data_IF_199757983616
#
_entry.id   IF_199757983616
#
_cell.length_a   1.000
_cell.length_b   1.000
_cell.length_c   1.000
_cell.angle_alpha   90.00
_cell.angle_beta   90.00
_cell.angle_gamma   90.00
#
_symmetry.space_group_name_H-M   'P 1'
#
loop_
_entity.id
_entity.type
_entity.pdbx_description
1 polymer ?
#
# COMPACT_ATOMS: atom_id res chain seq x y z
N UNK A 1 20.02 37.43 -17.66
CA UNK A 1 19.68 36.21 -17.51
C UNK A 1 18.92 36.14 -16.25
N UNK A 2 17.66 35.81 -16.72
CA UNK A 2 16.43 35.47 -16.16
C UNK A 2 16.90 34.29 -15.21
N UNK A 3 17.18 34.68 -13.61
CA UNK A 3 17.19 33.64 -12.07
C UNK A 3 15.64 33.37 -12.52
N UNK A 4 15.25 31.65 -12.50
CA UNK A 4 14.18 31.37 -12.14
C UNK A 4 14.34 31.34 -10.57
N UNK A 5 13.90 31.88 -10.03
CA UNK A 5 13.39 32.01 -8.31
C UNK A 5 11.63 31.80 -8.26
N UNK A 6 11.72 31.04 -7.16
CA UNK A 6 10.63 30.78 -6.99
C UNK A 6 10.24 28.86 -7.01
N UNK A 7 8.79 29.08 -6.26
CA UNK A 7 8.14 27.14 -6.81
C UNK A 7 8.51 26.93 -8.11
N UNK A 8 8.69 25.70 -8.10
CA UNK A 8 8.85 25.36 -9.64
C UNK A 8 7.63 24.25 -10.17
N UNK A 9 6.92 24.42 -11.01
CA UNK A 9 5.49 24.15 -11.31
C UNK A 9 5.32 23.19 -12.01
N UNK A 10 6.41 22.08 -12.01
CA UNK A 10 6.35 20.91 -13.03
C UNK A 10 5.18 19.93 -13.21
N UNK A 11 4.52 19.48 -11.87
CA UNK A 11 3.75 18.63 -11.25
C UNK A 11 3.03 19.25 -10.34
N UNK A 12 2.06 18.52 -9.96
CA UNK A 12 1.32 18.95 -8.29
C UNK A 12 1.80 18.99 -6.91
N UNK A 13 3.41 18.61 -6.69
CA UNK A 13 4.20 18.18 -6.04
C UNK A 13 5.34 18.92 -6.32
N UNK A 14 5.23 20.50 -6.13
CA UNK A 14 6.02 21.36 -6.19
C UNK A 14 7.34 21.63 -5.12
N UNK A 15 6.85 21.50 -4.01
CA UNK A 15 7.93 21.31 -3.12
C UNK A 15 8.62 20.19 -3.09
N UNK A 16 8.55 18.95 -3.53
CA UNK A 16 9.58 17.94 -3.56
C UNK A 16 10.61 18.65 -4.99
N UNK A 17 10.18 18.58 -5.51
CA UNK A 17 10.63 18.99 -6.92
C UNK A 17 11.34 20.62 -7.06
N UNK A 18 10.90 21.56 -5.88
CA UNK A 18 11.92 22.99 -5.88
C UNK A 18 12.64 22.32 -5.11
N UNK A 19 12.75 21.72 -3.88
CA UNK A 19 13.89 20.97 -2.71
C UNK A 19 15.03 20.35 -3.66
N UNK A 20 14.36 18.89 -4.65
CA UNK A 20 15.43 18.37 -5.39
C UNK A 20 15.79 19.44 -6.22
N UNK A 21 15.55 20.14 -6.99
CA UNK A 21 16.36 21.56 -8.10
C UNK A 21 17.21 22.15 -7.07
N UNK A 22 17.28 22.50 -5.96
CA UNK A 22 17.89 23.65 -4.95
C UNK A 22 19.04 22.67 -4.19
N UNK A 23 18.82 21.14 -4.26
CA UNK A 23 19.84 20.45 -3.67
C UNK A 23 20.75 20.42 -4.95
N UNK A 24 20.60 20.34 -6.03
CA UNK A 24 21.10 19.68 -7.30
C UNK A 24 22.36 21.04 -7.51
N UNK A 25 21.71 22.34 -7.36
CA UNK A 25 22.42 23.60 -6.91
C UNK A 25 23.24 23.88 -6.07
N UNK A 26 23.52 22.75 -5.35
CA UNK A 26 24.59 22.59 -4.18
C UNK A 26 24.00 23.24 -2.73
N UNK A 27 22.49 23.90 -2.44
CA UNK A 27 21.73 23.71 -1.49
C UNK A 27 22.07 22.99 -0.17
N UNK A 28 22.01 23.26 0.70
CA UNK A 28 21.52 22.01 1.87
C UNK A 28 20.92 23.05 2.53
N UNK A 29 20.08 21.51 2.85
CA UNK A 29 18.76 21.60 4.07
C UNK A 29 19.23 21.20 5.69
N UNK A 30 18.58 21.63 6.35
CA UNK A 30 18.76 20.92 7.57
C UNK A 30 17.12 20.67 8.26
N UNK A 31 17.06 19.52 8.75
CA UNK A 31 16.43 18.88 9.76
C UNK A 31 16.59 19.18 11.23
N UNK A 32 15.24 20.56 11.56
CA UNK A 32 15.59 20.49 13.75
C UNK A 32 14.20 19.59 14.16
N UNK A 33 14.71 19.15 14.89
CA UNK A 33 13.46 18.44 15.79
C UNK A 33 13.01 18.66 16.97
N UNK A 34 13.01 20.29 17.37
CA UNK A 34 12.79 20.21 19.10
C UNK A 34 11.93 19.82 19.99
N UNK A 35 12.12 19.24 20.99
CA UNK A 35 11.08 18.80 22.11
C UNK A 35 9.55 19.35 21.92
N UNK A 36 9.37 20.56 22.10
CA UNK A 36 8.20 21.03 21.32
C UNK A 36 7.97 20.87 20.41
N UNK A 37 6.44 20.82 19.74
CA UNK A 37 6.16 20.89 18.60
C UNK A 37 6.08 22.50 17.87
N UNK A 38 6.76 23.04 17.19
CA UNK A 38 6.31 24.43 16.59
C UNK A 38 5.67 24.77 15.60
N UNK A 39 5.30 23.47 14.75
CA UNK A 39 4.08 23.70 13.89
C UNK A 39 3.26 22.50 13.72
N UNK A 40 1.83 23.12 14.29
CA UNK A 40 0.54 22.38 14.06
C UNK A 40 -0.19 22.22 13.19
N UNK A 41 -0.14 21.41 12.62
CA UNK A 41 -1.15 21.59 11.11
C UNK A 41 -2.78 20.55 11.68
N UNK A 42 -3.61 20.30 10.81
CA UNK A 42 -4.82 19.42 11.09
C UNK A 42 -4.98 18.32 10.09
N UNK A 43 -4.31 17.59 10.58
CA UNK A 43 -4.70 16.02 9.60
C UNK A 43 -5.91 15.48 9.33
N UNK A 44 -5.84 14.52 8.23
CA UNK A 44 -7.25 14.43 7.56
C UNK A 44 -7.50 13.20 8.77
N UNK A 45 -8.86 13.05 9.50
CA UNK A 45 -9.35 12.13 10.24
C UNK A 45 -10.43 10.90 9.28
N UNK A 46 -10.57 11.30 8.33
CA UNK A 46 -11.53 9.96 7.44
C UNK A 46 -10.55 9.22 6.15
N UNK A 47 -10.81 8.09 6.19
CA UNK A 47 -10.25 7.52 5.12
C UNK A 47 -10.59 7.83 3.30
N UNK A 48 -11.71 8.65 2.85
CA UNK A 48 -11.50 8.81 1.92
C UNK A 48 -10.38 9.99 1.62
N UNK A 49 -10.28 11.33 2.27
CA UNK A 49 -9.37 12.43 2.01
C UNK A 49 -8.36 12.17 2.27
N UNK A 50 -7.76 11.29 3.36
CA UNK A 50 -6.10 10.53 3.23
C UNK A 50 -5.81 10.10 1.83
N UNK A 51 -6.75 9.03 1.11
CA UNK A 51 -6.69 8.56 -0.25
C UNK A 51 -7.01 9.43 -1.08
N UNK A 52 -7.65 10.37 -1.28
CA UNK A 52 -7.04 11.67 -2.00
C UNK A 52 -6.22 12.10 -2.23
N UNK A 53 -5.43 12.69 -1.08
CA UNK A 53 -4.56 12.89 -0.68
C UNK A 53 -3.27 12.54 -0.32
N UNK A 54 -3.10 11.23 -0.64
CA UNK A 54 -2.33 10.24 -1.03
C UNK A 54 -2.41 10.26 -2.76
N UNK A 55 -2.76 10.13 -3.43
CA UNK A 55 -3.21 9.72 -4.42
C UNK A 55 -2.34 11.26 -5.39
N UNK A 56 -2.28 12.01 -4.74
CA UNK A 56 -2.18 13.38 -5.46
C UNK A 56 -0.94 13.25 -5.55
N UNK A 57 -0.44 13.02 -3.85
CA UNK A 57 1.47 13.12 -3.74
C UNK A 57 2.03 11.93 -4.77
N UNK A 58 1.33 10.71 -4.82
CA UNK A 58 1.89 9.59 -5.70
C UNK A 58 1.76 10.04 -7.15
N UNK A 59 0.93 10.69 -7.70
CA UNK A 59 0.89 10.98 -8.56
C UNK A 59 1.82 12.10 -9.49
N UNK A 60 1.88 12.91 -8.00
CA UNK A 60 3.49 14.37 -8.63
C UNK A 60 4.54 13.59 -8.47
N UNK A 61 4.93 12.59 -7.85
CA UNK A 61 6.15 11.39 -7.52
C UNK A 61 6.30 10.83 -9.05
N UNK A 62 5.60 10.06 -9.21
CA UNK A 62 5.42 9.25 -10.56
C UNK A 62 5.58 10.52 -11.37
N UNK A 63 4.97 11.19 -11.33
CA UNK A 63 4.93 12.82 -12.81
C UNK A 63 6.58 12.86 -12.55
N UNK A 64 7.71 12.99 -11.65
CA UNK A 64 8.67 13.36 -11.64
C UNK A 64 9.75 11.72 -11.98
N UNK A 65 9.67 10.77 -11.31
CA UNK A 65 10.31 9.53 -11.76
C UNK A 65 10.10 8.99 -13.69
N UNK A 66 9.17 9.56 -13.68
CA UNK A 66 8.70 9.31 -15.32
C UNK A 66 9.45 10.28 -16.29
N UNK A 67 9.40 11.42 -15.97
CA UNK A 67 9.90 12.57 -17.02
C UNK A 67 11.65 12.81 -17.14
N UNK A 68 12.22 13.83 -17.43
CA UNK A 68 13.48 14.08 -17.65
C UNK A 68 13.58 14.22 -16.48
N UNK A 69 13.25 14.80 -15.39
CA UNK A 69 13.90 15.14 -14.00
C UNK A 69 14.05 14.32 -12.87
N UNK A 70 13.96 12.79 -13.47
CA UNK A 70 13.80 11.84 -12.37
C UNK A 70 15.57 11.66 -12.18
N UNK A 71 14.95 11.17 -10.76
CA UNK A 71 16.54 11.63 -9.90
C UNK A 71 17.74 10.69 -10.36
N UNK A 72 17.69 9.50 -11.02
CA UNK A 72 18.66 8.91 -11.87
C UNK A 72 19.02 9.91 -13.01
N UNK A 73 18.38 10.47 -13.89
CA UNK A 73 18.93 10.72 -14.96
C UNK A 73 19.07 12.93 -14.82
N UNK A 74 19.07 12.78 -13.93
CA UNK A 74 19.22 14.62 -13.18
C UNK A 74 20.55 14.91 -12.71
N UNK A 75 20.35 14.00 -11.10
CA UNK A 75 20.44 13.61 -10.35
C UNK A 75 22.57 13.41 -10.15
N UNK A 76 22.43 12.30 -10.94
CA UNK A 76 24.24 11.97 -10.78
C UNK A 76 25.03 13.27 -10.69
N UNK A 77 26.47 13.07 -10.49
CA UNK A 77 27.40 14.02 -10.24
C UNK A 77 26.82 15.94 -9.89
N UNK A 78 25.64 15.58 -9.58
CA UNK A 78 25.06 17.00 -8.62
C UNK A 78 24.81 16.95 -6.91
N UNK A 79 25.05 15.66 -6.71
CA UNK A 79 24.65 15.25 -5.47
C UNK A 79 25.61 14.43 -4.58
N UNK A 80 25.23 13.56 -3.43
CA UNK A 80 26.43 12.68 -2.79
C UNK A 80 25.01 11.20 -3.53
N UNK A 81 25.93 10.59 -3.41
CA UNK A 81 25.19 9.25 -3.94
C UNK A 81 24.15 9.01 -3.00
N UNK A 82 24.24 9.08 -1.31
CA UNK A 82 23.33 8.90 -0.30
C UNK A 82 21.85 10.09 -0.83
N UNK A 83 22.30 10.59 -1.31
CA UNK A 83 21.25 11.68 -1.15
C UNK A 83 20.37 11.87 -2.45
N UNK A 84 21.09 11.16 -3.80
CA UNK A 84 20.62 10.81 -4.72
C UNK A 84 19.95 9.72 -4.46
N UNK A 85 19.99 8.41 -3.62
CA UNK A 85 19.38 7.29 -3.35
C UNK A 85 18.39 7.88 -2.77
N UNK A 86 17.83 8.66 -1.96
CA UNK A 86 17.07 8.93 -0.74
C UNK A 86 15.89 9.92 -1.77
N UNK A 87 16.08 10.58 -2.56
CA UNK A 87 15.39 11.76 -3.56
C UNK A 87 14.51 10.42 -4.78
N UNK A 88 15.65 9.24 -5.13
CA UNK A 88 14.95 8.29 -5.79
C UNK A 88 14.39 7.07 -5.20
N UNK A 89 14.57 6.92 -3.99
CA UNK A 89 13.46 6.19 -3.23
C UNK A 89 12.12 6.79 -3.14
N UNK A 90 11.97 7.82 -3.24
CA UNK A 90 11.00 8.76 -2.73
C UNK A 90 9.88 8.68 -3.99
N UNK A 91 11.04 9.34 -4.93
CA UNK A 91 10.10 9.22 -6.53
C UNK A 91 9.93 7.75 -7.09
N UNK A 92 10.40 6.88 -6.86
CA UNK A 92 10.30 5.75 -7.53
C UNK A 92 9.42 4.65 -6.77
N UNK A 93 9.22 4.60 -5.65
CA UNK A 93 8.40 3.57 -4.47
C UNK A 93 6.94 3.71 -5.03
N UNK A 94 6.79 4.52 -5.23
CA UNK A 94 5.13 4.61 -6.16
C UNK A 94 4.64 3.50 -7.04
N UNK A 95 5.90 3.28 -7.99
CA UNK A 95 5.57 2.54 -9.04
C UNK A 95 6.37 1.45 -9.15
N UNK A 96 7.29 1.23 -8.50
CA UNK A 96 7.97 0.05 -7.48
C UNK A 96 6.91 -1.08 -6.45
N UNK A 97 6.30 -0.18 -5.95
CA UNK A 97 5.60 -0.94 -4.68
C UNK A 97 4.01 -1.17 -5.43
N UNK A 98 3.54 -0.48 -6.01
CA UNK A 98 2.31 -0.88 -6.25
C UNK A 98 2.59 -2.19 -7.20
N UNK A 99 3.23 -2.13 -8.07
CA UNK A 99 3.33 -3.71 -9.19
C UNK A 99 3.50 -4.96 -8.17
N UNK A 100 4.66 -4.63 -7.20
CA UNK A 100 5.14 -5.47 -6.48
C UNK A 100 4.13 -6.52 -5.06
N UNK A 101 3.26 -5.04 -4.99
CA UNK A 101 2.30 -5.43 -4.49
C UNK A 101 1.31 -6.03 -4.70
N UNK A 102 0.52 -5.54 -5.82
CA UNK A 102 -0.25 -6.51 -6.48
C UNK A 102 0.09 -7.98 -7.00
N UNK A 103 1.36 -7.88 -7.05
CA UNK A 103 2.11 -9.71 -7.53
C UNK A 103 1.29 -10.10 -6.06
N UNK A 104 2.37 -10.07 -5.13
CA UNK A 104 2.34 -10.42 -3.22
C UNK A 104 0.50 -10.96 -3.17
N UNK A 105 -0.40 -9.72 -3.80
CA UNK A 105 -1.83 -9.94 -3.49
C UNK A 105 -2.58 -10.83 -4.16
N UNK A 106 -1.70 -11.03 -4.92
CA UNK A 106 -2.68 -12.11 -6.11
C UNK A 106 -2.15 -13.87 -6.28
N UNK A 107 -1.04 -13.28 -6.54
CA UNK A 107 -0.12 -14.38 -7.21
C UNK A 107 0.05 -15.32 -5.74
N UNK A 108 0.23 -15.13 -4.71
CA UNK A 108 0.62 -16.30 -3.63
C UNK A 108 -1.09 -16.99 -3.40
N UNK A 109 -1.85 -15.96 -3.28
CA UNK A 109 -3.55 -16.33 -3.22
C UNK A 109 -3.86 -17.14 -4.54
N UNK A 110 -3.98 -16.77 -5.53
CA UNK A 110 -4.17 -17.77 -6.72
C UNK A 110 -3.48 -18.82 -6.59
N UNK A 111 -1.97 -19.00 -6.63
CA UNK A 111 -1.25 -20.41 -6.53
C UNK A 111 -1.85 -20.79 -5.15
N UNK A 112 -2.30 -20.47 -3.87
CA UNK A 112 -2.94 -21.11 -2.75
C UNK A 112 -4.32 -21.76 -3.41
N UNK A 113 -5.37 -21.22 -3.67
CA UNK A 113 -6.50 -21.74 -4.13
C UNK A 113 -6.54 -22.82 -5.62
N UNK A 114 -5.22 -22.78 -5.88
CA UNK A 114 -5.28 -24.00 -6.85
C UNK A 114 -4.56 -24.74 -6.25
N UNK A 115 -3.77 -24.67 -5.01
CA UNK A 115 -3.08 -25.55 -4.29
C UNK A 115 -1.70 -25.97 -5.29
N UNK A 116 -1.08 -24.79 -5.92
CA UNK A 116 0.26 -24.99 -6.50
C UNK A 116 1.51 -23.82 -4.92
N UNK A 117 2.08 -25.17 -4.86
CA UNK A 117 3.39 -24.75 -3.67
C UNK A 117 4.08 -23.49 -4.05
N UNK A 118 4.28 -22.49 -3.33
CA UNK A 118 5.72 -21.51 -3.98
C UNK A 118 6.42 -21.72 -2.93
N UNK A 119 6.49 -22.12 -1.59
CA UNK A 119 7.22 -22.47 -0.88
C UNK A 119 7.86 -23.76 -0.83
N UNK A 120 8.65 -23.93 0.20
CA UNK A 120 9.65 -25.51 0.51
C UNK A 120 8.57 -26.09 1.36
N UNK A 121 8.19 -26.98 1.64
CA UNK A 121 7.38 -27.68 2.87
C UNK A 121 7.72 -27.25 3.78
N UNK A 122 7.05 -27.29 5.82
CA UNK A 122 7.45 -27.01 6.11
C UNK A 122 8.49 -27.98 6.97
N UNK A 123 8.48 -29.37 6.54
CA UNK A 123 9.47 -30.21 7.00
C UNK A 123 10.94 -30.03 6.46
N UNK A 124 11.14 -29.50 4.97
CA UNK A 124 12.27 -29.09 4.43
C UNK A 124 12.46 -27.97 5.32
N UNK A 125 14.16 -27.88 5.48
CA UNK A 125 15.48 -27.38 6.29
C UNK A 125 15.35 -25.70 5.43
N UNK A 126 15.20 -26.00 4.12
CA UNK A 126 14.80 -24.28 3.41
C UNK A 126 13.76 -23.79 3.92
N UNK A 127 12.91 -24.44 3.96
CA UNK A 127 11.85 -23.27 4.76
C UNK A 127 12.22 -22.48 5.80
N UNK A 128 13.28 -22.81 6.55
CA UNK A 128 13.84 -22.02 7.93
C UNK A 128 14.16 -20.76 6.83
N UNK A 129 14.99 -20.47 5.63
CA UNK A 129 15.79 -19.38 5.50
C UNK A 129 14.03 -18.39 5.03
N UNK A 130 13.20 -18.79 4.55
CA UNK A 130 11.97 -17.97 4.53
C UNK A 130 11.36 -17.47 5.45
N UNK A 131 11.26 -18.49 6.62
CA UNK A 131 10.89 -17.94 7.76
C UNK A 131 11.66 -16.69 8.68
N UNK A 132 12.99 -17.34 8.97
CA UNK A 132 13.69 -16.09 9.05
C UNK A 132 13.68 -14.63 8.28
N UNK A 133 13.78 -14.69 7.23
CA UNK A 133 13.48 -13.48 6.27
C UNK A 133 12.19 -12.60 6.62
N UNK A 134 10.94 -13.49 6.70
CA UNK A 134 9.52 -12.94 7.16
C UNK A 134 9.99 -12.50 8.82
N UNK A 135 10.27 -13.07 9.80
CA UNK A 135 10.39 -12.62 11.18
C UNK A 135 11.31 -11.31 11.34
N UNK A 136 12.66 -11.53 10.75
CA UNK A 136 13.78 -10.01 10.26
C UNK A 136 12.99 -8.96 9.94
N UNK A 137 12.34 -9.20 8.90
CA UNK A 137 11.59 -7.97 8.17
C UNK A 137 10.35 -7.77 8.87
N UNK A 138 9.26 -8.13 9.77
CA UNK A 138 8.72 -7.68 10.99
C UNK A 138 9.39 -7.12 12.21
N UNK A 139 10.31 -7.49 12.90
CA UNK A 139 10.86 -7.56 13.47
C UNK A 139 11.63 -6.35 13.45
N UNK A 140 12.65 -5.87 12.50
CA UNK A 140 12.85 -4.63 12.10
C UNK A 140 12.06 -3.47 11.98
N UNK A 141 10.92 -3.89 11.57
CA UNK A 141 9.55 -2.64 11.08
C UNK A 141 8.86 -2.17 12.43
N UNK A 142 8.88 -3.35 13.18
CA UNK A 142 8.40 -3.27 14.49
C UNK A 142 9.55 -2.75 15.56
N UNK A 143 10.68 -2.99 15.87
CA UNK A 143 11.71 -1.87 16.72
C UNK A 143 11.89 -1.03 15.89
N UNK A 144 11.94 -0.08 14.27
CA UNK A 144 11.47 1.18 13.88
C UNK A 144 10.95 1.94 14.91
N UNK A 145 9.15 1.29 15.18
CA UNK A 145 8.18 1.72 15.42
C UNK A 145 8.38 2.84 17.14
N UNK A 146 8.49 1.17 17.54
CA UNK A 146 8.75 1.38 19.33
C UNK A 146 10.08 2.36 19.73
N UNK A 147 11.20 1.77 19.21
CA UNK A 147 12.47 3.05 19.14
C UNK A 147 11.93 4.22 19.26
N UNK A 148 10.88 4.89 18.29
CA UNK A 148 10.72 6.42 18.51
C UNK A 148 9.51 6.55 19.09
N UNK A 149 9.19 5.82 20.11
CA UNK A 149 8.84 6.33 21.23
C UNK A 149 6.96 5.68 20.92
N UNK A 150 6.90 4.88 20.32
CA UNK A 150 5.42 4.68 19.40
C UNK A 150 4.97 3.36 20.05
N UNK A 151 3.57 2.86 20.17
CA UNK A 151 2.96 2.03 20.64
C UNK A 151 3.06 0.94 20.00
N UNK A 152 2.45 -0.76 19.80
CA UNK A 152 2.51 -1.66 19.19
C UNK A 152 1.16 -1.55 18.17
N UNK A 153 0.34 -0.67 18.90
CA UNK A 153 -1.01 -0.01 17.86
C UNK A 153 -0.88 0.68 16.67
N UNK A 154 0.29 1.35 17.26
CA UNK A 154 0.89 2.40 15.69
C UNK A 154 1.11 1.45 15.12
N UNK A 155 2.38 0.55 15.30
CA UNK A 155 3.23 -0.03 14.17
C UNK A 155 1.62 -1.23 13.46
N UNK A 156 1.00 -1.83 13.89
CA UNK A 156 -0.25 -2.38 13.26
C UNK A 156 -0.89 -1.47 12.19
N UNK A 157 -1.26 -0.52 12.60
CA UNK A 157 -1.55 0.62 11.64
C UNK A 157 -0.89 0.80 10.68
N UNK A 158 0.03 0.95 11.21
CA UNK A 158 1.45 1.61 9.56
C UNK A 158 1.26 0.56 8.57
N UNK A 159 1.27 -0.91 9.21
CA UNK A 159 1.37 -1.94 8.62
C UNK A 159 0.62 -2.00 7.78
N UNK A 160 -0.79 -2.10 8.26
CA UNK A 160 -2.04 -1.81 7.12
C UNK A 160 -1.92 -0.53 6.37
N UNK A 161 -2.31 0.26 6.64
CA UNK A 161 -2.52 1.55 5.97
C UNK A 161 -1.33 1.87 4.71
N UNK A 162 -0.03 0.94 4.97
CA UNK A 162 0.77 0.75 3.81
C UNK A 162 0.37 -0.33 2.69
N UNK A 163 0.05 -1.35 3.15
CA UNK A 163 -0.83 -2.52 2.22
C UNK A 163 -1.97 -1.84 1.21
N UNK A 164 -2.73 -0.76 2.11
CA UNK A 164 -3.66 -0.43 1.79
C UNK A 164 -3.56 0.88 0.31
N UNK A 165 -2.37 1.97 1.00
CA UNK A 165 -1.98 2.80 -0.23
C UNK A 165 -1.12 2.28 -1.37
N UNK A 166 -0.79 1.01 -1.23
CA UNK A 166 0.31 0.25 -2.51
C UNK A 166 -1.12 -0.21 -2.73
N UNK A 167 -2.04 -1.41 -2.59
CA UNK A 167 -3.32 -1.61 -3.54
C UNK A 167 -3.78 -0.52 -4.08
N UNK A 168 -4.16 0.75 -3.68
CA UNK A 168 -5.20 1.80 -3.72
C UNK A 168 -4.07 3.19 -4.44
N UNK A 169 -3.78 4.04 -3.86
CA UNK A 169 -3.37 5.56 -3.73
C UNK A 169 -2.07 5.56 -4.81
N UNK A 170 -1.09 4.34 -4.51
CA UNK A 170 -0.06 4.15 -5.19
C UNK A 170 -0.18 3.76 -6.73
N UNK A 171 -1.25 2.55 -7.28
CA UNK A 171 -1.73 2.36 -8.14
C UNK A 171 -2.56 3.77 -8.74
N UNK A 172 -3.48 4.29 -8.01
CA UNK A 172 -4.31 5.50 -8.90
C UNK A 172 -3.66 6.79 -9.28
N UNK A 173 -2.68 6.49 -8.25
CA UNK A 173 -1.55 8.47 -8.37
C UNK A 173 -1.13 7.73 -10.15
N UNK A 174 -0.23 6.57 -9.50
CA UNK A 174 0.81 6.09 -11.04
C UNK A 174 -0.54 6.05 -12.37
N UNK A 175 -0.77 5.26 -11.69
CA UNK A 175 -2.12 5.34 -12.98
C UNK A 175 -2.10 7.13 -14.42
N UNK A 176 -2.54 7.68 -12.84
CA UNK A 176 -3.11 9.27 -12.99
C UNK A 176 -1.88 9.62 -13.84
N UNK A 177 -0.33 9.74 -13.39
CA UNK A 177 0.48 10.33 -14.04
C UNK A 177 0.83 9.72 -15.82
N UNK A 178 0.99 8.59 -15.70
CA UNK A 178 0.67 7.76 -16.15
C UNK A 178 -0.37 8.33 -17.68
N UNK A 179 -1.14 8.00 -17.56
CA UNK A 179 -2.13 9.12 -18.40
C UNK A 179 -2.48 10.30 -18.84
N UNK A 180 -1.56 11.07 -17.44
CA UNK A 180 -1.55 12.37 -18.25
C UNK A 180 -0.48 12.48 -19.20
N UNK A 181 0.69 11.60 -18.83
CA UNK A 181 2.36 11.14 -19.31
C UNK A 181 2.04 11.26 -21.09
N UNK A 182 0.72 10.14 -21.23
CA UNK A 182 0.04 9.79 -22.92
C UNK A 182 -0.96 11.08 -23.50
N UNK A 183 -0.99 11.55 -22.82
CA UNK A 183 -2.28 12.56 -23.26
C UNK A 183 -3.63 12.21 -23.60
N UNK A 184 -3.70 10.76 -22.04
CA UNK A 184 -5.27 10.20 -22.14
C UNK A 184 -6.17 11.06 -21.26
N UNK A 185 -5.75 11.78 -20.52
CA UNK A 185 -6.21 12.79 -18.85
C UNK A 185 -5.36 14.06 -18.88
N UNK A 186 -6.80 15.38 -18.73
CA UNK A 186 -5.72 16.47 -17.86
C UNK A 186 -5.91 15.70 -16.49
N UNK A 187 -4.45 16.84 -15.74
CA UNK A 187 -4.36 16.72 -14.61
C UNK A 187 -5.42 16.95 -14.35
N UNK A 188 -5.99 16.40 -12.87
CA UNK A 188 -6.92 16.84 -11.96
C UNK A 188 -6.66 17.24 -10.56
N UNK A 189 -7.02 18.01 -10.59
CA UNK A 189 -6.12 18.70 -9.05
C UNK A 189 -7.60 18.97 -7.85
N UNK A 190 -7.89 18.16 -6.98
CA UNK A 190 -8.76 18.19 -6.13
C UNK A 190 -8.13 18.34 -4.75
N UNK A 191 -8.57 19.37 -3.87
CA UNK A 191 -7.96 19.61 -2.90
C UNK A 191 -8.65 18.75 -1.93
N UNK A 192 -8.13 18.15 -0.75
CA UNK A 192 -8.57 17.83 0.44
C UNK A 192 -9.45 18.57 1.09
N UNK A 193 -10.34 18.37 1.54
CA UNK A 193 -11.85 18.40 2.44
C UNK A 193 -11.19 18.32 3.43
N UNK A 194 -10.61 19.20 4.53
CA UNK A 194 -11.00 19.21 5.92
C UNK A 194 -11.85 20.14 6.86
N UNK A 195 -13.31 19.63 6.68
CA UNK A 195 -13.89 20.08 7.27
C UNK A 195 -14.80 18.90 7.85
N UNK A 196 -14.60 18.62 9.06
CA UNK A 196 -15.18 17.36 9.54
C UNK A 196 -16.25 17.20 10.72
N UNK A 197 -16.97 16.15 10.39
CA UNK A 197 -18.36 16.26 11.11
C UNK A 197 -18.11 15.45 12.75
N UNK A 198 -18.88 15.98 13.57
CA UNK A 198 -18.45 14.98 15.50
C UNK A 198 -18.56 13.54 15.37
N UNK A 199 -19.37 13.29 14.35
CA UNK A 199 -19.51 11.64 14.64
C UNK A 199 -17.97 11.18 13.29
N UNK A 200 -17.33 12.18 12.28
CA UNK A 200 -15.96 11.58 11.93
C UNK A 200 -14.67 11.40 13.27
N UNK A 201 -15.02 12.94 13.82
CA UNK A 201 -14.03 12.87 14.96
C UNK A 201 -14.14 11.80 15.85
N UNK A 202 -15.31 11.55 16.52
CA UNK A 202 -15.39 10.58 17.37
C UNK A 202 -14.60 9.05 17.23
N UNK A 203 -14.78 8.73 15.70
CA UNK A 203 -14.72 7.03 14.77
C UNK A 203 -13.23 7.93 15.07
N UNK A 204 -12.20 8.80 14.35
CA UNK A 204 -10.96 8.75 14.48
C UNK A 204 -10.33 8.74 16.05
N UNK A 205 -11.08 9.25 17.12
CA UNK A 205 -10.72 9.37 18.45
C UNK A 205 -10.39 7.51 19.13
N UNK A 206 -11.46 6.98 18.74
CA UNK A 206 -12.13 5.67 18.57
C UNK A 206 -10.83 4.74 18.00
N UNK A 207 -9.85 5.15 17.00
CA UNK A 207 -9.27 4.75 16.11
C UNK A 207 -9.97 4.01 15.18
N UNK A 208 -11.37 4.23 15.01
CA UNK A 208 -11.97 3.29 14.05
C UNK A 208 -11.62 3.89 12.60
N UNK A 209 -11.97 3.23 11.84
CA UNK A 209 -12.00 3.26 10.30
C UNK A 209 -12.94 3.98 9.89
N UNK A 210 -12.96 5.06 9.22
CA UNK A 210 -14.24 6.14 8.53
C UNK A 210 -14.46 4.94 6.64
N UNK A 211 -14.79 4.12 6.24
CA UNK A 211 -15.09 4.03 4.73
C UNK A 211 -15.78 4.33 3.96
N UNK A 212 -16.46 5.76 4.60
CA UNK A 212 -17.39 6.38 3.76
C UNK A 212 -16.02 7.22 2.62
N UNK A 213 -15.78 6.75 1.58
CA UNK A 213 -14.79 6.63 0.61
C UNK A 213 -15.71 6.79 -0.46
N UNK A 214 -14.91 6.61 -1.88
CA UNK A 214 -15.12 6.46 -3.14
C UNK A 214 -15.21 4.85 -3.13
N UNK A 215 -15.95 4.60 -3.98
CA UNK A 215 -15.54 3.15 -4.36
C UNK A 215 -14.79 2.94 -5.10
N UNK A 216 -13.81 3.53 -5.82
CA UNK A 216 -12.55 3.11 -6.57
C UNK A 216 -11.29 3.51 -5.66
N UNK A 217 -11.34 3.60 -4.06
CA UNK A 217 -10.58 2.62 -3.44
C UNK A 217 -10.84 1.86 -2.64
N UNK A 218 -12.25 1.46 -2.43
CA UNK A 218 -12.61 0.10 -1.60
C UNK A 218 -12.81 -0.68 -2.56
N UNK A 219 -13.19 -0.19 -3.89
CA UNK A 219 -13.28 -2.15 -4.63
C UNK A 219 -12.10 -2.97 -4.33
N UNK A 220 -11.25 -2.19 -5.16
CA UNK A 220 -9.45 -2.97 -5.34
C UNK A 220 -8.83 -3.76 -3.99
N UNK A 221 -9.33 -2.92 -2.76
CA UNK A 221 -9.09 -3.21 -1.59
C UNK A 221 -10.10 -4.15 -0.95
N UNK A 222 -11.63 -4.73 -0.95
CA UNK A 222 -12.33 -5.50 -0.84
C UNK A 222 -11.89 -6.95 -1.78
N UNK A 223 -11.88 -6.10 -3.03
CA UNK A 223 -11.37 -7.50 -3.91
C UNK A 223 -10.25 -8.10 -3.47
N UNK A 224 -9.04 -7.87 -3.10
CA UNK A 224 -8.21 -8.46 -2.75
C UNK A 224 -8.26 -9.26 -1.81
N UNK A 225 -8.76 -8.48 -0.51
CA UNK A 225 -9.13 -9.33 0.66
C UNK A 225 -9.88 -10.31 0.45
N UNK A 226 -11.45 -10.14 -0.28
CA UNK A 226 -12.65 -11.51 -0.86
C UNK A 226 -11.36 -12.18 -1.56
N UNK A 227 -10.08 -12.42 -2.26
CA UNK A 227 -9.47 -13.03 -2.94
C UNK A 227 -8.64 -14.42 -2.18
N UNK A 228 -8.46 -13.36 -1.46
CA UNK A 228 -7.19 -13.91 -0.18
C UNK A 228 -8.23 -14.91 0.96
N UNK A 229 -9.56 -14.24 0.95
CA UNK A 229 -10.47 -15.16 2.14
C UNK A 229 -10.72 -16.15 1.51
N UNK A 230 -11.25 -16.08 0.27
CA UNK A 230 -11.46 -17.04 -0.54
C UNK A 230 -10.39 -18.89 -0.87
N UNK A 231 -9.46 -18.12 -1.01
CA UNK A 231 -7.88 -19.07 -0.85
C UNK A 231 -7.69 -19.63 0.12
N UNK A 232 -8.16 -19.00 1.39
CA UNK A 232 -7.69 -19.04 2.38
C UNK A 232 -8.36 -20.34 3.11
N UNK A 233 -9.39 -20.18 2.96
CA UNK A 233 -10.87 -20.87 3.38
C UNK A 233 -10.55 -22.24 2.22
N UNK A 234 -10.72 -22.16 0.59
CA UNK A 234 -9.91 -23.03 0.20
C UNK A 234 -9.16 -23.98 0.57
N UNK A 235 -8.17 -23.29 0.76
CA UNK A 235 -7.21 -24.00 1.35
C UNK A 235 -7.22 -25.03 2.66
N UNK A 236 -8.09 -24.20 4.11
CA UNK A 236 -7.81 -24.96 4.95
C UNK A 236 -9.23 -25.93 4.86
N UNK A 237 -10.12 -25.97 3.96
CA UNK A 237 -11.08 -27.31 3.62
C UNK A 237 -10.00 -28.49 2.98
N UNK A 238 -9.26 -27.88 1.90
CA UNK A 238 -8.40 -28.99 0.55
C UNK A 238 -7.15 -29.52 2.21
N UNK A 239 -7.25 -29.07 3.15
CA UNK A 239 -6.07 -29.47 4.11
C UNK A 239 -6.38 -30.43 5.22
N UNK A 240 -8.37 -30.16 5.31
CA UNK A 240 -8.69 -31.08 6.03
C UNK A 240 -9.31 -32.59 5.47
N UNK A 241 -9.65 -32.12 4.32
CA UNK A 241 -10.12 -33.22 3.29
C UNK A 241 -8.97 -34.44 2.49
N UNK A 242 -8.29 -33.62 2.04
CA UNK A 242 -6.99 -33.94 0.89
C UNK A 242 -6.04 -34.79 2.18
N UNK A 243 -6.09 -35.97 2.31
CA UNK A 243 -5.35 -36.91 3.08
C UNK A 243 -4.72 -37.58 1.70
N UNK A 244 -3.03 -37.28 1.58
CA UNK A 244 -1.95 -37.85 0.53
C UNK A 244 -1.05 -38.90 1.24
N UNK A 245 -1.25 -40.28 1.06
CA UNK A 245 -0.48 -41.45 1.69
C UNK A 245 1.02 -41.04 1.83
N UNK A 246 1.26 -40.09 2.45
CA UNK A 246 2.40 -40.15 2.78
C UNK A 246 3.19 -38.51 2.63
N UNK A 247 2.22 -37.43 2.09
CA UNK A 247 2.53 -36.29 2.00
C UNK A 247 1.53 -35.03 2.33
N UNK A 248 0.80 -34.54 2.87
CA UNK A 248 0.03 -34.07 3.60
C UNK A 248 -0.10 -32.59 2.82
N UNK A 249 -1.10 -32.08 2.45
CA UNK A 249 -1.24 -31.21 1.92
C UNK A 249 -0.91 -29.97 2.58
N UNK A 250 -1.49 -29.58 3.74
CA UNK A 250 -1.41 -28.72 4.70
C UNK A 250 0.45 -28.70 4.70
N UNK A 251 1.17 -29.92 4.84
CA UNK A 251 2.84 -29.16 5.16
C UNK A 251 3.23 -28.77 3.61
N UNK A 252 2.71 -28.96 2.27
CA UNK A 252 3.26 -28.60 1.88
C UNK A 252 2.82 -27.16 1.39
N UNK A 253 1.36 -27.01 1.59
CA UNK A 253 0.91 -25.49 1.53
C UNK A 253 1.12 -24.48 2.86
N UNK A 254 1.47 -24.96 4.22
CA UNK A 254 1.76 -24.36 4.99
C UNK A 254 1.92 -22.48 4.72
N UNK A 255 3.12 -22.30 4.27
CA UNK A 255 4.00 -20.85 4.00
C UNK A 255 2.74 -19.94 3.62
N UNK A 256 2.33 -20.42 2.58
CA UNK A 256 1.03 -19.79 1.84
C UNK A 256 -0.05 -19.51 2.82
N UNK A 257 -0.38 -20.68 3.20
CA UNK A 257 -1.49 -20.85 4.30
C UNK A 257 -1.24 -19.37 5.45
N UNK A 258 -0.36 -19.73 6.16
CA UNK A 258 0.53 -18.23 7.44
C UNK A 258 0.21 -16.73 6.57
N UNK A 259 0.68 -16.88 5.37
CA UNK A 259 1.06 -15.24 4.51
C UNK A 259 -0.82 -15.09 4.24
N UNK A 260 -1.33 -16.02 4.12
CA UNK A 260 -2.88 -15.62 3.82
C UNK A 260 -3.55 -15.39 5.08
N UNK A 261 -3.44 -16.12 5.84
CA UNK A 261 -3.99 -15.39 7.49
C UNK A 261 -2.92 -14.41 7.77
N UNK A 262 -1.87 -13.98 7.93
CA UNK A 262 -1.27 -13.06 8.28
C UNK A 262 -1.69 -11.58 7.96
N UNK A 263 -2.03 -12.03 6.65
CA UNK A 263 -2.58 -10.50 5.92
C UNK A 263 -4.17 -10.21 6.18
N UNK A 264 -4.92 -11.38 6.51
CA UNK A 264 -6.08 -10.77 6.87
C UNK A 264 -6.67 -10.72 8.18
N UNK A 265 -5.39 -11.06 9.25
CA UNK A 265 -5.29 -10.69 10.58
C UNK A 265 -4.89 -8.78 10.63
N UNK A 266 -3.60 -8.80 9.78
CA UNK A 266 -3.11 -7.23 9.74
C UNK A 266 -4.47 -6.35 9.18
N UNK A 267 -5.15 -6.71 8.17
CA UNK A 267 -6.24 -6.12 7.35
C UNK A 267 -7.91 -6.44 8.06
N UNK A 268 -8.01 -6.82 9.18
CA UNK A 268 -8.81 -7.22 10.24
C UNK A 268 -10.10 -6.02 9.89
N UNK A 269 -9.60 -4.66 10.16
CA UNK A 269 -10.63 -3.26 10.11
C UNK A 269 -11.09 -3.58 8.81
N UNK A 270 -10.74 -4.05 7.60
CA UNK A 270 -11.67 -3.85 6.39
C UNK A 270 -12.67 -5.16 6.22
N UNK A 271 -12.28 -6.27 7.15
CA UNK A 271 -13.38 -7.36 6.87
C UNK A 271 -14.39 -7.08 7.79
N UNK A 272 -13.54 -6.29 9.29
CA UNK A 272 -14.49 -5.81 10.55
C UNK A 272 -15.61 -4.92 9.79
N UNK A 273 -15.51 -3.94 8.86
CA UNK A 273 -15.89 -2.83 7.70
C UNK A 273 -16.96 -3.27 6.61
N UNK A 274 -16.34 -4.30 6.11
CA UNK A 274 -17.45 -5.35 5.37
C UNK A 274 -18.92 -5.86 5.60
N UNK A 275 -18.46 -6.30 6.63
CA UNK A 275 -19.15 -7.99 7.42
C UNK A 275 -19.76 -7.65 8.84
N UNK A 276 -19.00 -6.61 9.85
CA UNK A 276 -19.47 -6.89 10.65
C UNK A 276 -20.08 -5.42 11.31
N UNK A 277 -19.62 -4.61 11.00
CA UNK A 277 -19.89 -3.38 11.25
C UNK A 277 -21.78 -2.54 10.33
N UNK A 278 -22.38 -2.02 10.75
CA UNK A 278 -23.67 -1.56 10.32
C UNK A 278 -23.56 -0.21 10.26
N UNK A 279 -22.87 0.82 10.94
CA UNK A 279 -22.83 1.76 11.25
C UNK A 279 -22.70 2.34 9.66
N UNK A 280 -22.76 4.31 9.23
CA UNK A 280 -22.81 5.12 8.13
C UNK A 280 -21.26 4.62 8.06
N UNK A 281 -20.60 4.48 8.83
CA UNK A 281 -18.79 4.34 8.42
C UNK A 281 -18.37 2.89 7.81
N UNK A 282 -18.99 1.96 7.89
CA UNK A 282 -18.77 0.56 7.27
C UNK A 282 -19.19 0.55 5.92
N UNK A 283 -18.17 -0.54 4.75
CA UNK A 283 -17.88 -0.80 3.58
C UNK A 283 -19.47 -0.39 3.25
N UNK A 284 -19.63 -0.01 2.29
CA UNK A 284 -21.14 0.05 1.40
C UNK A 284 -21.57 -1.39 0.46
N UNK A 285 -22.88 -2.43 0.92
CA UNK A 285 -22.82 -3.41 0.37
C UNK A 285 -22.74 -3.51 -1.39
N UNK A 286 -22.93 -2.26 -1.70
CA UNK A 286 -22.69 -1.98 -3.25
C UNK A 286 -21.04 -2.02 -3.62
N UNK A 287 -20.17 -1.69 -3.10
CA UNK A 287 -18.60 -1.88 -3.38
C UNK A 287 -18.64 -3.55 -3.11
N UNK A 288 -18.81 -3.84 -2.20
CA UNK A 288 -18.59 -5.32 -1.60
C UNK A 288 -19.27 -6.49 -2.98
N UNK A 289 -20.73 -5.71 -3.47
CA UNK A 289 -20.99 -6.98 -4.52
C UNK A 289 -20.42 -7.29 -5.44
N UNK A 290 -19.61 -5.44 -6.06
CA UNK A 290 -18.75 -5.48 -7.25
C UNK A 290 -17.62 -6.15 -7.14
N UNK A 291 -16.76 -5.85 -5.81
CA UNK A 291 -15.69 -6.49 -5.30
C UNK A 291 -16.16 -8.16 -5.24
N UNK A 292 -17.01 -8.72 -4.88
CA UNK A 292 -17.55 -10.12 -5.21
C UNK A 292 -17.48 -10.56 -6.63
N UNK A 293 -17.98 -9.94 -7.84
CA UNK A 293 -17.87 -10.22 -8.97
C UNK A 293 -16.81 -9.93 -9.62
N UNK A 294 -15.98 -9.01 -8.89
CA UNK A 294 -14.21 -8.84 -9.50
C UNK A 294 -13.55 -10.26 -8.78
N UNK A 295 -13.25 -10.45 -7.77
CA UNK A 295 -13.11 -11.66 -6.65
C UNK A 295 -13.41 -12.85 -7.44
N UNK A 296 -14.38 -13.09 -8.18
CA UNK A 296 -15.00 -14.43 -8.70
C UNK A 296 -14.08 -14.42 -9.90
N UNK A 297 -14.03 -13.42 -11.07
CA UNK A 297 -13.12 -13.18 -12.13
C UNK A 297 -12.36 -13.65 -11.76
N UNK A 298 -11.06 -13.23 -10.95
CA UNK A 298 -9.99 -12.94 -10.48
C UNK A 298 -9.69 -14.56 -10.60
N UNK A 299 -10.24 -15.32 -9.52
CA UNK A 299 -9.93 -16.53 -9.14
C UNK A 299 -10.30 -17.81 -10.22
N UNK A 300 -11.52 -17.13 -11.21
CA UNK A 300 -11.40 -18.52 -12.49
C UNK A 300 -10.56 -17.97 -13.37
N UNK A 301 -10.34 -16.46 -13.97
CA UNK A 301 -8.79 -16.50 -15.17
C UNK A 301 -8.41 -16.54 -14.69
N UNK A 302 -7.40 -16.67 -12.87
CA UNK A 302 -6.37 -16.71 -12.70
C UNK A 302 -5.85 -18.25 -12.48
N UNK A 303 -7.18 -19.14 -12.54
CA UNK A 303 -6.84 -20.49 -12.14
C UNK A 303 -6.71 -21.14 -13.73
N UNK A 304 -7.42 -20.57 -14.52
CA UNK A 304 -7.60 -20.49 -16.13
C UNK A 304 -5.98 -20.77 -16.55
N UNK A 305 -5.44 -19.75 -15.95
CA UNK A 305 -4.15 -18.91 -16.47
C UNK A 305 -3.14 -20.21 -15.94
N UNK A 306 -3.25 -20.78 -14.61
CA UNK A 306 -2.25 -21.79 -13.76
C UNK A 306 -2.77 -23.27 -13.94
N UNK A 307 -3.71 -23.58 -14.37
CA UNK A 307 -3.65 -24.60 -15.14
C UNK A 307 -3.34 -24.95 -16.69
#
# INVERSE_FOLDING_TARGET
MFMQVGFLYFCVLEDYFTGFTLHRKGWKSVYLYPKRPQFLGTATTNFNEASIQWTRWISGLTSVAISRFCPLICGPLKMSLVHLMCYLEVACMPLLYCLSIWGFALIPQLCLFNGIPLYPKISDSNFNIFSIIFISAISKSLYEVVTTGDQFRVWKNEWRIWMVRCVTCYTYGSLDAILDKLGMKEASFLPTNKVTDDEQVKLYEMGIFDFRAATMFLAPLVTVILVNFAAFVGAVFKALVVDDNGDRYWEKMFGQMFLSFYILVSNYAIIEGMIIRKDKASIPLSATLWSVVFSVFILVIGSVILC
#
